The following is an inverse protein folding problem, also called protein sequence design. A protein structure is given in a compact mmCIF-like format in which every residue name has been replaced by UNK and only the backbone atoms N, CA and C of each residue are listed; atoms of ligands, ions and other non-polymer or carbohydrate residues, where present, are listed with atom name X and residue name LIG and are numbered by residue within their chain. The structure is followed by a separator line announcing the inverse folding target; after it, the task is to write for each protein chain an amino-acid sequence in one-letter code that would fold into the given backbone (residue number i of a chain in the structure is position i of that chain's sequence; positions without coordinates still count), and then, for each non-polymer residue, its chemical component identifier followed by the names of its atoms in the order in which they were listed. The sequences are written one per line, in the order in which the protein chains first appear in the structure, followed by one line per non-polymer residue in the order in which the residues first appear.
data_IF_751430323805
#
_entry.id   IF_751430323805
#
_cell.length_a   1.000
_cell.length_b   1.000
_cell.length_c   1.000
_cell.angle_alpha   90.00
_cell.angle_beta   90.00
_cell.angle_gamma   90.00
#
_symmetry.space_group_name_H-M   'P 1'
#
loop_
_entity.id
_entity.type
_entity.pdbx_description
1 polymer ?
#
# COMPACT_ATOMS: atom_id res chain seq x y z
N UNK A 1 18.07 -37.94 28.36
CA UNK A 1 17.53 -37.80 29.63
C UNK A 1 16.68 -36.58 28.79
N UNK A 2 15.29 -36.84 29.08
CA UNK A 2 14.01 -36.82 28.40
C UNK A 2 14.10 -34.90 29.20
N UNK A 3 14.26 -33.54 28.58
CA UNK A 3 13.80 -32.87 29.37
C UNK A 3 12.65 -32.33 29.58
N UNK A 4 11.51 -32.61 30.56
CA UNK A 4 10.48 -32.32 30.45
C UNK A 4 10.13 -30.86 30.83
N UNK A 5 9.18 -30.23 29.69
CA UNK A 5 8.90 -28.29 29.81
C UNK A 5 8.81 -27.91 31.15
N UNK A 6 8.86 -26.85 32.09
CA UNK A 6 8.53 -26.04 32.85
C UNK A 6 6.99 -26.28 32.65
N UNK A 7 5.95 -26.28 33.36
CA UNK A 7 4.72 -25.70 33.43
C UNK A 7 4.25 -24.30 32.64
N UNK A 8 5.11 -23.78 32.60
CA UNK A 8 5.46 -22.44 32.19
C UNK A 8 5.69 -22.00 30.75
N UNK A 9 6.71 -23.36 30.27
CA UNK A 9 6.99 -23.64 28.99
C UNK A 9 5.91 -24.21 28.43
N UNK A 10 4.90 -24.85 28.77
CA UNK A 10 3.73 -25.70 28.80
C UNK A 10 2.76 -24.74 28.33
N UNK A 11 2.21 -24.12 29.15
CA UNK A 11 1.40 -22.61 29.19
C UNK A 11 1.75 -21.70 27.66
N UNK A 12 3.00 -21.63 27.63
CA UNK A 12 3.33 -20.55 26.82
C UNK A 12 3.17 -21.19 24.95
N UNK A 13 3.54 -22.54 25.03
CA UNK A 13 3.33 -23.78 24.00
C UNK A 13 1.76 -23.67 23.68
N UNK A 14 1.19 -23.93 24.62
CA UNK A 14 -0.47 -23.84 24.07
C UNK A 14 -0.72 -23.10 24.03
N UNK A 15 -0.52 -21.60 24.39
CA UNK A 15 -0.78 -20.41 23.83
C UNK A 15 -0.62 -20.26 22.32
N UNK A 16 0.62 -20.84 21.92
CA UNK A 16 1.32 -20.17 20.69
C UNK A 16 0.29 -21.27 19.70
N UNK A 17 0.33 -22.62 20.31
CA UNK A 17 -0.38 -23.58 18.93
C UNK A 17 -2.31 -22.69 18.78
N UNK A 18 -2.69 -21.96 20.20
CA UNK A 18 -3.84 -21.79 20.12
C UNK A 18 -4.25 -20.79 19.34
N UNK A 19 -2.89 -19.66 18.71
CA UNK A 19 -2.94 -18.08 17.98
C UNK A 19 -2.95 -18.82 17.07
N UNK A 20 -2.35 -19.95 16.47
CA UNK A 20 -2.13 -20.79 14.89
C UNK A 20 -3.23 -21.39 14.64
N UNK A 21 -3.57 -21.84 15.65
CA UNK A 21 -5.34 -22.25 15.34
C UNK A 21 -6.48 -21.41 14.41
N UNK A 22 -6.11 -20.60 15.59
CA UNK A 22 -7.15 -19.03 15.45
C UNK A 22 -6.68 -18.31 13.60
N UNK A 23 -5.55 -18.34 13.56
CA UNK A 23 -5.14 -17.55 12.08
C UNK A 23 -5.45 -18.72 11.06
N UNK A 24 -5.87 -19.96 11.41
CA UNK A 24 -5.95 -21.05 10.15
C UNK A 24 -7.06 -20.92 9.05
N UNK A 25 -8.34 -20.33 9.49
CA UNK A 25 -9.43 -20.28 8.66
C UNK A 25 -9.46 -18.80 7.84
N UNK A 26 -8.25 -17.80 7.81
CA UNK A 26 -7.63 -16.67 7.41
C UNK A 26 -6.52 -17.05 6.16
N UNK A 27 -5.63 -17.68 6.74
CA UNK A 27 -4.57 -18.62 5.74
C UNK A 27 -5.71 -19.40 5.08
N UNK A 28 -6.45 -20.04 5.13
CA UNK A 28 -7.25 -21.03 4.34
C UNK A 28 -7.98 -19.81 3.40
N UNK A 29 -8.60 -18.78 3.62
CA UNK A 29 -9.45 -17.64 2.96
C UNK A 29 -8.75 -16.97 2.27
N UNK A 30 -7.19 -16.83 2.35
CA UNK A 30 -6.72 -15.87 1.75
C UNK A 30 -5.09 -16.30 0.75
N UNK A 31 -5.32 -17.52 1.25
CA UNK A 31 -4.13 -18.13 0.29
C UNK A 31 -4.40 -18.22 -1.19
N UNK A 32 -3.19 -17.75 -1.92
CA UNK A 32 -3.44 -17.54 -3.07
C UNK A 32 -4.21 -16.76 -3.87
N UNK A 33 -4.94 -16.07 -2.71
CA UNK A 33 -4.99 -14.38 -3.08
C UNK A 33 -4.20 -13.20 -3.30
N UNK A 34 -4.64 -11.87 -4.30
CA UNK A 34 -3.84 -10.89 -4.23
C UNK A 34 -4.05 -9.82 -3.10
N UNK A 35 -3.05 -9.44 -2.77
CA UNK A 35 -3.27 -8.68 -1.80
C UNK A 35 -1.92 -7.00 -2.55
N UNK A 36 -2.90 -6.37 -2.44
CA UNK A 36 -2.07 -4.92 -3.00
C UNK A 36 -2.09 -4.27 -1.74
N UNK A 37 -0.67 -3.87 -1.38
CA UNK A 37 -0.36 -3.00 -0.27
C UNK A 37 0.01 -1.89 -0.82
N UNK A 38 -0.39 -0.55 -0.01
CA UNK A 38 0.12 0.84 -0.81
C UNK A 38 1.06 0.93 0.76
N UNK A 39 2.38 1.48 0.28
CA UNK A 39 3.34 1.31 1.50
C UNK A 39 4.08 2.90 1.53
N UNK A 40 3.62 4.00 2.48
CA UNK A 40 4.41 5.47 2.64
C UNK A 40 3.93 5.82 3.83
N UNK A 41 4.52 7.08 3.56
CA UNK A 41 4.05 8.20 4.99
C UNK A 41 5.02 7.88 6.26
N UNK A 42 4.55 7.63 7.29
CA UNK A 42 5.33 7.47 8.45
C UNK A 42 5.62 6.54 8.59
N UNK A 43 5.33 4.99 8.19
CA UNK A 43 5.88 3.88 8.28
C UNK A 43 6.93 3.46 7.44
N UNK A 44 7.69 4.65 6.55
CA UNK A 44 8.49 4.44 5.67
C UNK A 44 9.94 5.18 6.52
N UNK A 45 9.86 6.50 7.31
CA UNK A 45 10.80 6.93 8.52
C UNK A 45 11.44 6.50 9.26
N UNK A 46 10.10 5.50 10.37
CA UNK A 46 10.85 5.07 11.23
C UNK A 46 11.28 3.66 11.02
N UNK A 47 12.39 3.28 11.18
CA UNK A 47 13.06 1.80 10.99
C UNK A 47 12.58 0.68 11.84
N UNK A 48 11.87 0.83 12.49
CA UNK A 48 10.97 -0.31 13.65
C UNK A 48 9.75 -0.50 12.77
N UNK A 49 9.34 0.50 12.28
CA UNK A 49 7.79 0.41 11.62
C UNK A 49 8.10 -0.48 10.58
N UNK A 50 9.63 0.22 9.78
CA UNK A 50 9.51 -0.18 8.27
C UNK A 50 9.79 -1.92 8.56
N UNK A 51 10.65 -2.09 9.22
CA UNK A 51 11.07 -3.52 9.45
C UNK A 51 9.95 -4.83 10.15
N UNK A 52 8.90 -4.15 10.50
CA UNK A 52 7.56 -4.87 10.83
C UNK A 52 6.54 -4.92 9.79
N UNK A 53 6.39 -3.93 8.80
CA UNK A 53 5.93 -3.70 7.25
C UNK A 53 6.31 -4.73 6.73
N UNK A 54 7.77 -5.01 6.83
CA UNK A 54 8.73 -5.95 5.63
C UNK A 54 8.37 -7.46 6.52
N UNK A 55 8.19 -7.50 7.04
CA UNK A 55 8.03 -8.70 8.20
C UNK A 55 6.64 -8.94 7.61
N UNK A 56 5.36 -8.36 7.95
CA UNK A 56 4.23 -8.52 7.33
C UNK A 56 3.99 -8.77 6.21
N UNK A 57 4.89 -8.40 5.38
CA UNK A 57 4.77 -8.68 4.00
C UNK A 57 4.95 -10.09 4.05
N UNK A 58 6.20 -10.33 4.11
CA UNK A 58 7.27 -11.49 3.71
C UNK A 58 6.11 -12.77 4.71
N UNK A 59 5.76 -12.53 6.16
CA UNK A 59 4.51 -13.69 6.39
C UNK A 59 4.12 -13.70 5.61
N UNK A 60 2.85 -12.78 5.08
CA UNK A 60 2.04 -12.68 3.99
C UNK A 60 2.00 -14.23 2.32
N UNK A 61 3.39 -13.49 2.32
CA UNK A 61 3.79 -14.88 1.26
C UNK A 61 4.26 -15.88 1.70
N UNK A 62 4.89 -16.17 2.63
CA UNK A 62 5.17 -17.63 3.66
C UNK A 62 3.77 -18.45 3.48
N UNK A 63 2.46 -17.38 4.29
CA UNK A 63 1.46 -18.76 4.14
C UNK A 63 0.66 -18.91 2.84
N UNK A 64 1.43 -18.34 1.73
CA UNK A 64 0.57 -18.83 0.40
C UNK A 64 -0.57 -17.45 0.04
N UNK A 65 -0.01 -16.16 0.77
CA UNK A 65 -0.58 -15.03 -0.10
C UNK A 65 -0.17 -14.39 -1.31
N UNK A 66 -0.85 -13.68 -2.04
CA UNK A 66 0.02 -13.07 -3.31
C UNK A 66 0.44 -11.35 -2.74
N UNK A 67 1.43 -11.15 -1.89
CA UNK A 67 1.52 -9.59 -1.64
C UNK A 67 2.14 -9.09 -2.86
N UNK A 68 1.46 -7.65 -3.13
CA UNK A 68 2.09 -6.69 -4.01
C UNK A 68 2.53 -6.04 -3.42
N UNK A 69 3.29 -5.03 -3.55
CA UNK A 69 3.93 -3.79 -2.15
C UNK A 69 3.73 -2.64 -3.37
N UNK A 70 3.19 -1.46 -3.61
CA UNK A 70 3.46 -0.07 -4.21
C UNK A 70 3.54 0.90 -3.05
N UNK A 71 4.68 1.43 -3.56
CA UNK A 71 5.43 2.29 -2.56
C UNK A 71 5.73 3.93 -3.21
N UNK A 72 5.41 4.96 -2.54
CA UNK A 72 5.90 6.33 -3.02
C UNK A 72 7.20 6.80 -1.86
N UNK A 73 7.47 8.31 -1.85
CA UNK A 73 8.76 7.94 -0.98
C UNK A 73 8.76 9.76 -1.00
N UNK A 74 7.65 10.27 -0.85
CA UNK A 74 8.02 11.91 -0.76
C UNK A 74 8.87 12.42 0.11
N UNK A 75 8.90 12.13 1.72
CA UNK A 75 9.91 12.28 1.83
C UNK A 75 11.71 12.44 1.37
N UNK A 76 11.62 10.79 1.29
CA UNK A 76 12.86 10.70 0.53
C UNK A 76 13.36 11.97 -0.63
N UNK A 77 11.84 12.25 -1.78
CA UNK A 77 12.70 12.92 -2.51
C UNK A 77 12.72 14.27 -2.09
N UNK A 78 12.14 14.88 -1.03
CA UNK A 78 12.46 16.44 -0.36
C UNK A 78 13.54 16.20 0.11
N UNK A 79 14.08 15.28 0.57
CA UNK A 79 15.63 15.07 1.07
C UNK A 79 16.80 15.33 0.12
N UNK A 80 16.32 14.76 -1.19
CA UNK A 80 17.48 14.49 -1.84
C UNK A 80 17.48 16.28 -2.70
N UNK A 81 15.72 16.57 -3.04
CA UNK A 81 15.72 17.83 -3.44
C UNK A 81 16.66 19.02 -2.85
N UNK A 82 16.40 18.89 -1.73
CA UNK A 82 17.18 19.72 -0.57
C UNK A 82 18.53 19.54 -0.93
N UNK A 83 18.96 18.58 -0.75
CA UNK A 83 20.65 18.24 -0.75
C UNK A 83 20.98 18.86 -2.42
N UNK A 84 20.11 18.92 -3.54
CA UNK A 84 20.30 19.31 -5.10
C UNK A 84 20.70 21.15 -4.59
N UNK A 85 19.54 21.72 -3.76
CA UNK A 85 19.01 23.39 -3.40
C UNK A 85 17.74 23.38 -4.51
N UNK A 86 16.90 22.13 -4.94
CA UNK A 86 16.08 22.25 -5.68
C UNK A 86 14.86 22.70 -4.40
N UNK A 87 14.13 24.02 -4.60
CA UNK A 87 12.85 23.79 -3.21
C UNK A 87 11.52 23.13 -3.87
N UNK A 88 10.88 22.31 -2.82
CA UNK A 88 9.99 21.31 -3.19
C UNK A 88 8.55 22.47 -3.23
N UNK A 89 7.96 22.13 -4.53
CA UNK A 89 6.37 23.12 -4.42
C UNK A 89 5.24 22.20 -4.71
N UNK A 90 4.18 22.92 -4.00
CA UNK A 90 3.21 21.66 -4.32
C UNK A 90 1.87 22.60 -4.68
N UNK A 91 1.10 22.21 -5.61
CA UNK A 91 -0.30 22.40 -5.62
C UNK A 91 -1.75 21.35 -5.63
N UNK A 92 -2.40 21.77 -4.95
CA UNK A 92 -3.59 21.01 -4.60
C UNK A 92 -3.04 19.97 -4.43
N UNK A 93 -2.07 19.28 -3.23
CA UNK A 93 -1.48 18.37 -2.34
C UNK A 93 -0.71 17.75 -3.85
N UNK A 94 -0.80 17.91 -5.03
CA UNK A 94 0.39 17.64 -6.21
C UNK A 94 1.81 17.89 -5.77
N UNK A 95 2.58 17.64 -6.28
CA UNK A 95 4.50 17.76 -6.30
C UNK A 95 4.32 18.01 -7.49
N UNK A 96 4.59 19.78 -7.66
CA UNK A 96 5.20 20.31 -8.94
C UNK A 96 6.34 19.89 -9.20
N UNK A 97 5.96 19.20 -10.53
CA UNK A 97 7.21 17.98 -11.14
C UNK A 97 7.69 18.64 -12.61
N UNK A 98 8.65 19.79 -12.49
CA UNK A 98 9.37 19.86 -13.36
C UNK A 98 10.66 19.12 -13.79
N UNK A 99 11.00 19.36 -15.05
CA UNK A 99 12.45 17.82 -15.33
C UNK A 99 13.15 17.89 -14.86
N UNK A 100 13.64 18.57 -13.78
CA UNK A 100 15.10 18.71 -13.44
C UNK A 100 14.31 17.86 -11.57
N UNK A 101 13.10 18.52 -11.05
CA UNK A 101 12.52 17.64 -10.04
C UNK A 101 11.91 15.95 -10.48
N UNK A 102 11.57 15.87 -11.82
CA UNK A 102 11.26 14.62 -12.40
C UNK A 102 12.67 13.55 -12.35
N UNK A 103 13.38 14.18 -12.66
CA UNK A 103 15.06 13.40 -12.71
C UNK A 103 15.24 13.15 -11.38
N UNK A 104 14.64 14.10 -10.01
CA UNK A 104 15.36 13.41 -9.01
C UNK A 104 14.15 12.41 -8.08
N UNK A 105 12.59 12.67 -8.76
CA UNK A 105 11.52 11.63 -8.79
C UNK A 105 11.97 10.00 -8.90
N UNK A 106 12.35 9.75 -10.01
CA UNK A 106 12.33 8.60 -10.65
C UNK A 106 14.16 8.21 -10.48
N UNK A 107 15.36 8.89 -10.30
CA UNK A 107 16.78 8.46 -9.00
C UNK A 107 15.77 7.66 -7.56
N UNK A 108 15.21 8.30 -7.22
CA UNK A 108 14.97 8.37 -5.67
C UNK A 108 13.73 7.08 -5.54
N UNK A 109 12.77 7.34 -6.15
CA UNK A 109 11.70 6.22 -6.60
C UNK A 109 12.64 4.98 -7.03
N UNK A 110 12.70 5.19 -7.78
CA UNK A 110 12.96 3.55 -8.58
C UNK A 110 14.12 2.86 -8.31
N UNK A 111 15.76 3.86 -8.39
CA UNK A 111 16.83 3.49 -7.80
C UNK A 111 16.72 3.20 -6.23
N UNK A 112 16.81 3.98 -5.48
CA UNK A 112 16.96 4.35 -3.96
C UNK A 112 16.00 3.53 -3.22
N UNK A 113 14.81 3.70 -3.17
CA UNK A 113 13.70 3.16 -2.04
C UNK A 113 13.27 2.01 -2.56
N UNK A 114 13.28 1.88 -4.18
CA UNK A 114 13.00 0.93 -4.14
C UNK A 114 13.58 -0.70 -4.49
N UNK A 115 14.85 -0.48 -4.34
CA UNK A 115 15.55 -1.13 -4.00
C UNK A 115 16.46 -1.24 -2.90
N UNK A 116 15.94 -0.42 -1.59
CA UNK A 116 15.88 -0.68 -0.30
C UNK A 116 14.97 -1.54 0.26
N UNK A 117 13.36 -1.39 0.12
CA UNK A 117 12.45 -2.31 0.10
C UNK A 117 13.28 -3.20 -0.45
N UNK A 118 13.15 -3.59 -1.28
CA UNK A 118 13.13 -5.39 -2.34
C UNK A 118 14.85 -5.78 -1.42
N UNK A 119 15.51 -4.98 -0.91
CA UNK A 119 17.00 -5.47 -0.34
C UNK A 119 16.19 -6.01 1.30
N UNK A 120 14.90 -5.27 2.14
CA UNK A 120 14.85 -5.67 3.15
C UNK A 120 13.77 -6.54 2.76
N UNK A 121 13.18 -6.68 2.27
CA UNK A 121 12.53 -7.88 1.80
C UNK A 121 12.96 -9.04 2.17
N UNK A 122 14.23 -9.05 1.19
CA UNK A 122 15.12 -10.13 0.57
C UNK A 122 16.04 -10.77 1.62
N UNK A 123 16.74 -10.08 2.57
CA UNK A 123 17.26 -9.91 3.93
C UNK A 123 15.82 -10.56 5.36
N UNK A 124 14.75 -10.43 4.82
CA UNK A 124 13.62 -10.85 6.26
C UNK A 124 13.52 -12.53 5.42
N UNK A 125 14.14 -12.52 4.39
CA UNK A 125 13.93 -14.14 3.84
C UNK A 125 12.92 -14.52 3.13
N UNK A 126 12.46 -13.30 2.65
CA UNK A 126 11.14 -12.92 1.26
C UNK A 126 12.51 -13.87 -0.08
N UNK A 127 11.39 -13.02 -1.11
CA UNK A 127 11.97 -13.13 -2.42
C UNK A 127 11.51 -12.18 -3.21
N UNK A 128 12.25 -10.84 -3.39
CA UNK A 128 11.31 -9.73 -4.01
C UNK A 128 12.07 -9.16 -5.56
N UNK A 129 10.76 -9.09 -6.16
CA UNK A 129 11.35 -7.85 -7.41
C UNK A 129 11.01 -6.53 -7.37
N UNK A 130 11.80 -5.47 -7.91
CA UNK A 130 11.67 -4.21 -7.66
C UNK A 130 11.25 -3.58 -8.92
N UNK A 131 10.25 -3.04 -9.87
CA UNK A 131 9.09 -2.55 -10.33
C UNK A 131 9.17 -1.05 -10.22
N UNK A 132 8.94 -0.25 -11.63
CA UNK A 132 8.10 0.74 -11.68
C UNK A 132 7.57 0.96 -13.30
N UNK A 133 6.37 2.00 -13.38
CA UNK A 133 5.49 1.66 -14.13
C UNK A 133 6.08 1.20 -15.78
N UNK A 134 7.79 1.78 -16.05
CA UNK A 134 8.02 1.20 -17.40
C UNK A 134 8.57 0.23 -17.93
N UNK A 135 8.40 -0.97 -16.27
CA UNK A 135 8.78 -2.07 -16.40
C UNK A 135 8.23 -2.86 -17.39
N UNK A 136 8.16 -3.73 -18.60
CA UNK A 136 7.67 -4.30 -19.12
C UNK A 136 5.57 -3.90 -19.42
N UNK A 137 5.75 -2.63 -19.63
CA UNK A 137 4.79 -1.70 -20.23
C UNK A 137 3.30 -1.48 -19.01
N UNK A 138 4.08 -1.94 -17.48
CA UNK A 138 2.81 -2.30 -16.43
C UNK A 138 2.19 -1.41 -15.99
N UNK A 139 2.62 0.24 -16.56
CA UNK A 139 1.69 1.30 -16.36
C UNK A 139 1.81 1.99 -17.94
N UNK A 140 0.46 2.96 -18.39
CA UNK A 140 1.20 3.39 -19.41
C UNK A 140 0.26 4.58 -18.74
N UNK A 141 1.26 5.71 -18.80
CA UNK A 141 0.96 7.16 -17.86
C UNK A 141 0.14 7.98 -18.61
N UNK A 142 -0.11 9.26 -18.20
CA UNK A 142 -1.24 10.37 -19.78
C UNK A 142 -0.67 11.36 -18.19
N UNK A 143 -0.29 13.09 -18.67
CA UNK A 143 -0.18 13.42 -18.30
C UNK A 143 -1.58 14.01 -16.91
N UNK A 144 -1.39 14.32 -15.52
CA UNK A 144 -2.47 14.45 -15.05
C UNK A 144 -3.49 16.61 -15.54
N UNK A 145 -4.57 16.33 -15.74
CA UNK A 145 -5.42 17.00 -15.98
C UNK A 145 -5.42 18.21 -14.85
N UNK A 146 -4.49 18.78 -14.56
CA UNK A 146 -3.73 19.70 -13.70
C UNK A 146 -2.77 20.58 -14.24
N UNK A 147 -3.34 22.21 -14.36
CA UNK A 147 -2.56 23.40 -14.82
C UNK A 147 -1.17 23.30 -13.86
N UNK A 148 0.05 23.62 -14.24
CA UNK A 148 1.26 24.58 -13.55
C UNK A 148 1.61 23.03 -12.53
N UNK A 149 1.59 21.77 -12.71
CA UNK A 149 2.19 20.63 -11.98
C UNK A 149 3.30 19.77 -12.85
N UNK A 150 3.35 20.34 -14.01
CA UNK A 150 4.83 19.62 -14.93
C UNK A 150 4.49 18.18 -15.09
N UNK A 151 5.12 17.59 -14.41
CA UNK A 151 5.72 16.16 -15.35
C UNK A 151 4.70 15.05 -14.05
N UNK A 152 3.27 15.84 -13.20
CA UNK A 152 2.42 14.94 -12.65
C UNK A 152 1.27 13.96 -13.41
N UNK A 153 1.44 12.76 -13.43
CA UNK A 153 0.75 11.61 -14.09
C UNK A 153 -0.51 11.43 -13.16
N UNK A 154 -1.06 10.59 -14.17
CA UNK A 154 -2.17 9.72 -13.80
C UNK A 154 -1.93 8.22 -14.77
N UNK A 155 -2.29 7.91 -14.17
CA UNK A 155 -2.46 5.98 -14.75
C UNK A 155 -3.29 6.05 -16.12
N UNK A 156 -3.51 5.83 -17.24
CA UNK A 156 -3.86 5.98 -18.09
C UNK A 156 -4.68 4.02 -18.27
N UNK A 157 -3.22 2.80 -18.10
CA UNK A 157 -3.83 1.56 -18.24
C UNK A 157 -2.56 0.76 -17.57
N UNK A 158 -2.93 -0.41 -17.07
CA UNK A 158 -2.32 -1.61 -15.98
C UNK A 158 -2.34 -2.50 -17.19
N UNK A 159 -1.01 -3.10 -17.83
CA UNK A 159 -0.78 -4.68 -17.68
C UNK A 159 -0.44 -5.26 -16.83
N UNK A 160 -1.10 -6.30 -16.09
CA UNK A 160 -0.45 -6.53 -15.07
C UNK A 160 0.04 -8.00 -15.63
N UNK A 161 0.29 -8.09 -16.52
CA UNK A 161 1.30 -9.82 -17.67
C UNK A 161 2.62 -9.59 -16.46
N UNK A 162 3.22 -8.48 -16.29
CA UNK A 162 4.48 -8.55 -15.51
C UNK A 162 4.52 -8.98 -14.14
N UNK A 163 3.06 -8.88 -13.72
CA UNK A 163 3.40 -8.48 -12.00
C UNK A 163 3.10 -10.40 -11.69
N UNK A 164 1.86 -11.08 -12.61
CA UNK A 164 1.26 -12.24 -12.69
C UNK A 164 2.52 -12.80 -12.73
N UNK A 165 3.22 -12.83 -13.70
CA UNK A 165 4.47 -13.58 -13.79
C UNK A 165 5.17 -13.56 -12.77
N UNK A 166 5.86 -12.54 -11.73
CA UNK A 166 6.58 -12.56 -10.59
C UNK A 166 5.89 -13.19 -9.55
N UNK A 167 4.66 -13.03 -9.33
CA UNK A 167 4.08 -13.42 -8.18
C UNK A 167 3.92 -15.39 -8.86
N UNK A 168 3.65 -15.56 -9.61
CA UNK A 168 3.60 -16.94 -9.80
C UNK A 168 4.71 -17.48 -9.89
N UNK A 169 6.06 -16.83 -10.21
CA UNK A 169 7.39 -17.64 -10.06
C UNK A 169 7.64 -17.79 -8.28
N UNK A 170 6.58 -17.03 -7.28
CA UNK A 170 7.10 -16.88 -6.14
C UNK A 170 7.48 -15.76 -5.31
N UNK A 171 7.64 -14.69 -6.15
CA UNK A 171 8.39 -13.59 -6.17
C UNK A 171 7.03 -12.43 -5.23
N UNK A 172 8.00 -11.29 -4.61
CA UNK A 172 6.83 -10.36 -4.19
C UNK A 172 7.19 -9.12 -4.79
N UNK A 173 6.24 -8.71 -5.78
CA UNK A 173 6.55 -7.11 -6.57
C UNK A 173 6.25 -6.23 -5.45
N UNK A 174 7.52 -5.13 -5.97
CA UNK A 174 7.60 -3.78 -5.20
C UNK A 174 7.58 -3.20 -6.69
N UNK A 175 6.23 -2.23 -6.66
CA UNK A 175 6.52 -0.93 -7.41
C UNK A 175 6.23 0.09 -7.16
N UNK A 176 6.91 1.33 -7.47
CA UNK A 176 7.38 2.68 -7.50
C UNK A 176 6.42 3.18 -8.37
N UNK A 177 6.25 4.63 -8.50
CA UNK A 177 4.74 5.34 -8.22
C UNK A 177 5.72 5.58 -9.36
N UNK A 178 6.17 5.76 -10.53
CA UNK A 178 6.45 6.03 -11.47
C UNK A 178 6.36 5.04 -12.86
N UNK A 179 5.68 6.23 -13.75
CA UNK A 179 5.54 5.26 -14.85
C UNK A 179 5.60 6.75 -16.57
N UNK A 180 5.42 6.03 -17.85
CA UNK A 180 5.70 6.58 -18.74
C UNK A 180 4.80 6.58 -19.46
N UNK A 181 4.30 7.57 -20.70
CA UNK A 181 3.13 7.19 -22.12
C UNK A 181 3.91 6.71 -22.64
N UNK A 182 3.48 6.89 -24.29
CA UNK A 182 3.55 5.95 -24.74
C UNK A 182 4.61 6.88 -25.66
N UNK A 183 5.38 8.45 -25.55
CA UNK A 183 6.44 8.73 -26.14
C UNK A 183 7.87 8.42 -25.34
N UNK A 184 7.70 7.74 -24.32
CA UNK A 184 8.63 7.60 -22.85
C UNK A 184 8.88 8.64 -21.56
N UNK A 185 7.64 9.57 -22.22
CA UNK A 185 8.24 10.07 -20.93
C UNK A 185 7.80 10.09 -19.60
N UNK A 186 8.82 10.23 -19.14
CA UNK A 186 7.98 9.92 -17.47
C UNK A 186 7.83 11.03 -16.73
N UNK A 187 6.51 10.09 -15.84
CA UNK A 187 5.85 10.98 -14.56
C UNK A 187 5.90 10.39 -13.45
N UNK A 188 5.90 11.41 -12.54
CA UNK A 188 5.64 10.90 -11.39
C UNK A 188 3.61 10.98 -11.16
N UNK A 189 3.20 9.93 -10.34
CA UNK A 189 2.28 9.25 -10.19
C UNK A 189 1.99 9.28 -8.41
N UNK A 190 0.73 9.37 -8.09
CA UNK A 190 0.62 9.27 -6.77
C UNK A 190 0.42 7.69 -6.18
N UNK A 191 1.22 7.41 -5.37
CA UNK A 191 0.89 6.16 -4.84
C UNK A 191 -0.30 5.52 -4.60
N UNK A 192 -1.26 6.20 -4.29
CA UNK A 192 -2.52 5.23 -3.56
C UNK A 192 -2.92 5.16 -5.24
N UNK A 193 -3.24 5.40 -6.04
CA UNK A 193 -3.77 5.79 -7.27
C UNK A 193 -3.35 4.85 -8.09
N UNK A 194 -1.38 4.51 -8.20
CA UNK A 194 -1.03 3.51 -8.85
C UNK A 194 -1.51 2.14 -7.81
N UNK A 195 -1.94 2.40 -6.33
CA UNK A 195 -1.59 0.73 -5.78
C UNK A 195 -3.22 0.08 -6.05
N UNK A 196 -4.26 1.34 -6.80
CA UNK A 196 -5.88 1.11 -6.80
C UNK A 196 -5.56 0.19 -8.03
N UNK A 197 -4.87 1.11 -9.01
CA UNK A 197 -4.87 0.57 -10.34
C UNK A 197 -4.52 -0.51 -10.82
N UNK A 198 -3.29 -1.22 -9.73
CA UNK A 198 -3.16 -2.13 -9.45
C UNK A 198 -3.80 -3.26 -9.35
N UNK A 199 -4.32 -2.86 -8.30
CA UNK A 199 -5.31 -3.76 -7.63
C UNK A 199 -6.57 -4.43 -8.43
N UNK A 200 -7.06 -3.07 -9.22
CA UNK A 200 -8.04 -2.87 -9.59
C UNK A 200 -7.76 -4.42 -11.49
N UNK A 201 -6.55 -3.62 -11.95
CA UNK A 201 -6.26 -4.68 -13.40
C UNK A 201 -6.02 -6.33 -12.97
N UNK A 202 -5.26 -6.30 -11.27
CA UNK A 202 -5.81 -7.89 -11.01
C UNK A 202 -6.72 -8.53 -10.30
N UNK A 203 -7.83 -7.99 -9.95
CA UNK A 203 -9.30 -8.36 -9.59
C UNK A 203 -8.42 -8.35 -8.22
N UNK A 204 -8.15 -7.88 -7.15
CA UNK A 204 -7.39 -8.23 -5.77
C UNK A 204 -8.32 -8.67 -4.87
N UNK A 205 -8.21 -9.47 -4.00
CA UNK A 205 -9.13 -9.93 -2.87
C UNK A 205 -9.03 -8.49 -1.66
N UNK A 206 -7.76 -7.58 -1.43
CA UNK A 206 -7.89 -6.96 -0.80
C UNK A 206 -6.61 -5.70 -1.52
N UNK A 207 -7.05 -4.23 -1.58
CA UNK A 207 -6.52 -3.38 -1.45
C UNK A 207 -6.26 -2.64 -0.07
N UNK A 208 -4.88 -2.64 0.55
CA UNK A 208 -4.56 -1.96 1.91
C UNK A 208 -3.53 -0.73 1.81
N UNK A 209 -4.26 0.44 2.11
CA UNK A 209 -3.62 1.86 2.33
C UNK A 209 -3.06 2.05 3.82
N UNK A 210 -1.88 1.69 3.87
CA UNK A 210 -1.28 2.01 4.86
C UNK A 210 -0.89 3.85 5.02
N UNK A 211 -1.35 4.15 6.08
CA UNK A 211 -1.55 5.75 6.16
C UNK A 211 -0.70 6.06 7.53
N UNK A 212 -1.11 7.41 8.25
CA UNK A 212 -0.69 7.72 9.50
C UNK A 212 -1.78 8.47 10.17
N UNK A 213 -2.97 7.66 9.89
CA UNK A 213 -4.29 8.19 10.72
C UNK A 213 -4.85 6.64 10.72
N UNK A 214 -5.65 6.81 11.62
CA UNK A 214 -5.87 5.44 12.42
C UNK A 214 -7.37 4.85 11.28
N UNK A 215 -8.03 5.68 10.19
CA UNK A 215 -8.44 5.01 9.22
C UNK A 215 -9.51 6.39 9.32
N UNK A 216 -10.84 6.59 8.33
CA UNK A 216 -11.83 6.94 8.54
C UNK A 216 -12.70 7.69 9.92
N UNK A 217 -12.01 9.02 10.40
CA UNK A 217 -12.62 9.45 10.93
C UNK A 217 -13.50 10.27 11.09
N UNK A 218 -14.73 10.09 11.98
CA UNK A 218 -15.94 10.96 12.07
C UNK A 218 -15.14 12.62 12.28
N UNK A 219 -14.76 12.35 13.45
CA UNK A 219 -13.60 13.63 13.81
C UNK A 219 -12.17 13.09 14.31
N UNK A 220 -11.34 13.68 13.03
CA UNK A 220 -10.02 14.13 13.00
C UNK A 220 -9.07 13.93 13.99
N UNK A 221 -9.35 14.52 15.30
CA UNK A 221 -9.10 15.03 16.84
C UNK A 221 -9.45 13.94 17.08
N UNK A 222 -10.21 12.99 17.36
CA UNK A 222 -10.68 11.90 18.10
C UNK A 222 -10.63 10.57 17.36
N UNK A 223 -9.52 9.58 18.21
CA UNK A 223 -9.86 8.30 17.10
C UNK A 223 -10.77 7.57 17.55
N UNK A 224 -11.66 7.61 18.69
CA UNK A 224 -12.99 7.01 19.05
C UNK A 224 -13.87 6.64 18.41
N UNK A 225 -13.44 7.93 16.87
CA UNK A 225 -14.71 8.06 16.30
C UNK A 225 -14.71 7.59 14.62
N UNK A 226 -13.63 6.76 14.94
CA UNK A 226 -13.28 5.19 13.68
C UNK A 226 -14.56 4.93 13.28
N UNK A 227 -14.91 4.69 11.91
CA UNK A 227 -15.57 4.46 11.06
C UNK A 227 -14.83 2.71 10.28
N UNK A 228 -15.74 2.01 11.46
CA UNK A 228 -14.49 0.92 10.98
C UNK A 228 -14.88 0.06 9.76
N UNK A 229 -16.15 0.37 9.03
CA UNK A 229 -16.95 -0.29 8.06
C UNK A 229 -17.37 0.68 7.60
N UNK A 230 -17.57 0.61 6.05
CA UNK A 230 -18.34 1.58 4.97
C UNK A 230 -18.63 1.01 3.64
N UNK A 231 -19.69 1.16 3.29
CA UNK A 231 -19.98 0.75 1.77
C UNK A 231 -19.36 2.34 0.76
N UNK A 232 -19.57 1.38 -0.49
CA UNK A 232 -18.93 3.13 -1.56
C UNK A 232 -20.16 4.30 -1.28
N UNK A 233 -21.46 4.09 -1.29
CA UNK A 233 -22.11 5.43 -1.20
C UNK A 233 -22.15 6.37 0.21
N UNK A 234 -21.82 5.65 1.23
CA UNK A 234 -21.21 5.84 2.48
C UNK A 234 -20.59 6.67 2.89
N UNK A 235 -19.54 5.98 2.05
CA UNK A 235 -17.88 6.81 1.66
C UNK A 235 -18.27 8.38 0.68
N UNK A 236 -18.24 7.85 -0.31
CA UNK A 236 -18.72 9.36 -1.07
C UNK A 236 -20.05 10.27 -0.42
N UNK A 237 -20.93 10.41 0.74
CA UNK A 237 -21.83 10.50 1.37
C UNK A 237 -20.81 11.66 2.42
N UNK A 238 -19.85 10.69 2.82
CA UNK A 238 -19.21 11.40 4.24
C UNK A 238 -17.64 12.27 3.34
N UNK A 239 -17.60 12.32 1.95
CA UNK A 239 -16.70 13.35 1.40
C UNK A 239 -17.53 14.56 1.01
N UNK A 240 -19.21 14.11 0.55
CA UNK A 240 -19.96 15.17 0.04
C UNK A 240 -20.36 16.23 1.49
N UNK A 241 -20.20 15.60 2.45
CA UNK A 241 -20.27 16.18 3.67
C UNK A 241 -19.20 16.86 4.12
N UNK A 242 -18.17 16.72 3.66
CA UNK A 242 -16.56 17.50 4.34
C UNK A 242 -16.24 16.83 5.68
N UNK A 243 -16.77 15.36 5.96
CA UNK A 243 -16.03 14.84 6.92
C UNK A 243 -15.01 14.38 6.75
N UNK A 244 -14.68 13.74 5.55
CA UNK A 244 -13.46 13.11 4.64
C UNK A 244 -13.22 14.39 4.12
N UNK A 245 -11.84 14.89 4.34
CA UNK A 245 -10.78 16.07 4.15
C UNK A 245 -9.95 16.08 4.18
N UNK A 246 -9.44 16.79 3.21
CA UNK A 246 -7.40 17.26 3.27
C UNK A 246 -6.81 15.93 2.43
N UNK A 247 -5.71 15.24 2.91
CA UNK A 247 -5.17 14.13 2.35
C UNK A 247 -6.29 12.62 2.25
N UNK A 248 -7.04 12.64 3.13
CA UNK A 248 -8.19 11.46 3.16
C UNK A 248 -9.01 10.91 2.28
N UNK A 249 -9.37 12.28 1.34
CA UNK A 249 -9.95 12.78 -0.16
C UNK A 249 -9.27 11.43 -1.03
N UNK A 250 -8.07 11.95 -1.37
CA UNK A 250 -7.81 11.11 -2.24
C UNK A 250 -7.61 9.33 -2.03
N UNK A 251 -7.46 9.14 -0.63
CA UNK A 251 -7.30 7.66 -0.26
C UNK A 251 -9.04 6.69 -0.64
N UNK A 252 -9.55 7.95 0.13
CA UNK A 252 -10.93 7.37 0.22
C UNK A 252 -11.82 7.49 -1.79
N UNK A 253 -11.30 8.01 -2.55
CA UNK A 253 -11.98 8.28 -3.60
C UNK A 253 -10.51 6.95 -4.58
N UNK A 254 -9.58 6.71 -4.47
CA UNK A 254 -8.64 5.37 -4.56
C UNK A 254 -9.83 3.81 -4.30
N UNK A 255 -9.95 3.96 -3.13
CA UNK A 255 -10.75 2.80 -2.53
C UNK A 255 -11.97 2.74 -3.22
N UNK A 256 -12.85 3.84 -3.59
CA UNK A 256 -13.67 3.65 -3.98
C UNK A 256 -13.95 3.49 -5.37
N UNK A 257 -13.30 3.99 -5.69
CA UNK A 257 -12.92 3.56 -7.63
C UNK A 257 -12.38 2.27 -7.84
N UNK A 258 -11.20 1.62 -7.07
CA UNK A 258 -10.92 0.37 -7.30
C UNK A 258 -11.80 -0.58 -6.63
N UNK A 259 -12.53 -0.51 -5.73
CA UNK A 259 -13.97 -1.36 -5.71
C UNK A 259 -15.16 -1.92 -7.00
N UNK A 260 -15.29 -0.39 -7.76
CA UNK A 260 -16.31 -0.01 -8.82
C UNK A 260 -15.51 -0.89 -9.85
N UNK A 261 -14.03 -0.89 -10.20
CA UNK A 261 -13.23 -1.81 -11.21
C UNK A 261 -13.45 -3.08 -10.56
N UNK A 262 -13.85 -3.52 -9.50
CA UNK A 262 -14.12 -5.42 -9.34
C UNK A 262 -13.18 -5.58 -8.02
N UNK A 263 -12.13 -4.64 -7.81
CA UNK A 263 -11.45 -5.04 -6.05
C UNK A 263 -12.58 -5.67 -4.66
N UNK A 264 -12.14 -6.36 -4.39
CA UNK A 264 -13.56 -7.11 -3.21
C UNK A 264 -13.72 -5.75 -2.13
N UNK A 265 -12.38 -5.84 -1.18
CA UNK A 265 -12.56 -4.95 -0.17
C UNK A 265 -11.23 -4.09 -0.25
N UNK A 266 -11.48 -2.62 -0.15
CA UNK A 266 -10.24 -1.53 0.26
C UNK A 266 -10.28 -0.79 1.50
N UNK A 267 -8.95 -1.36 2.06
CA UNK A 267 -8.57 -0.60 3.67
C UNK A 267 -7.93 0.54 3.57
N UNK A 268 -8.11 1.32 4.61
CA UNK A 268 -7.27 2.35 4.99
C UNK A 268 -6.99 2.12 6.76
N UNK A 269 -5.79 1.77 6.71
CA UNK A 269 -5.04 1.19 8.24
C UNK A 269 -3.62 2.34 8.56
N UNK A 270 -3.74 2.22 10.25
CA UNK A 270 -2.75 3.14 10.39
C UNK A 270 -1.14 2.19 10.71
N UNK A 271 -0.10 2.41 9.52
CA UNK A 271 0.97 2.24 9.75
C UNK A 271 1.96 2.31 10.28
N UNK A 272 1.02 3.13 11.63
CA UNK A 272 2.38 3.20 13.05
C UNK A 272 1.72 2.48 14.03
N UNK A 273 0.66 1.84 13.71
CA UNK A 273 0.27 0.54 14.64
C UNK A 273 1.47 -0.81 14.38
N UNK A 274 2.11 -1.37 15.36
CA UNK A 274 3.04 -2.67 15.29
C UNK A 274 2.31 -3.63 14.97
N UNK A 275 2.46 -4.04 13.38
CA UNK A 275 1.92 -5.51 12.72
C UNK A 275 0.44 -5.03 12.49
N UNK A 276 0.12 -3.99 11.79
CA UNK A 276 -1.35 -3.53 11.29
C UNK A 276 -2.01 -4.34 10.14
N UNK A 277 -1.29 -4.61 9.47
CA UNK A 277 -1.32 -5.51 8.02
C UNK A 277 -1.42 -7.02 8.78
N UNK A 278 -0.97 -7.52 9.31
CA UNK A 278 -1.54 -8.48 9.96
C UNK A 278 -3.01 -8.86 10.71
N UNK A 279 -2.54 -7.97 11.56
CA UNK A 279 -4.10 -7.31 12.38
C UNK A 279 -5.17 -7.16 11.56
N UNK A 280 -5.30 -6.84 10.26
CA UNK A 280 -6.45 -5.72 9.68
C UNK A 280 -6.70 -7.62 8.71
N UNK A 281 -5.78 -8.48 8.47
CA UNK A 281 -5.94 -9.79 7.92
C UNK A 281 -6.08 -10.41 8.63
N UNK A 282 -5.63 -11.03 10.00
CA UNK A 282 -5.89 -12.21 10.68
C UNK A 282 -6.93 -11.96 12.05
N UNK A 283 -7.81 -10.43 12.13
CA UNK A 283 -8.93 -10.88 12.79
C UNK A 283 -10.04 -10.05 11.99
N UNK A 284 -11.11 -10.28 13.28
CA UNK A 284 -12.88 -9.86 12.46
C UNK A 284 -12.61 -8.55 12.71
N UNK A 285 -11.98 -8.13 13.75
CA UNK A 285 -12.28 -6.36 14.18
C UNK A 285 -11.51 -5.47 12.97
N UNK A 286 -10.67 -5.81 12.09
CA UNK A 286 -9.20 -5.01 11.85
C UNK A 286 -8.67 -3.95 12.73
N UNK A 287 -7.90 -3.11 11.78
CA UNK A 287 -7.56 -1.64 12.71
C UNK A 287 -7.49 -0.86 12.23
N UNK A 288 -8.68 -0.92 11.19
CA UNK A 288 -8.98 0.52 10.00
C UNK A 288 -10.20 0.71 10.07
N UNK A 289 -10.39 1.26 8.82
CA UNK A 289 -11.71 0.87 8.44
C UNK A 289 -11.57 0.44 6.75
N UNK A 290 -12.70 -0.43 6.63
CA UNK A 290 -12.76 -1.15 5.54
C UNK A 290 -13.98 -0.64 4.51
N UNK A 291 -13.59 -0.20 3.10
CA UNK A 291 -14.57 0.21 2.36
C UNK A 291 -14.80 -0.94 1.51
N UNK A 292 -16.29 -1.45 1.64
CA UNK A 292 -16.81 -2.97 0.61
C UNK A 292 -18.06 -2.03 -0.12
N UNK A 293 -18.21 -2.91 -1.79
CA UNK A 293 -18.70 -2.72 -2.73
C UNK A 293 -20.21 -3.28 -2.42
N UNK A 294 -20.78 -3.46 -1.24
CA UNK A 294 -22.18 -3.47 -1.19
C UNK A 294 -22.67 -3.41 0.50
N UNK A 295 -23.26 -2.88 0.96
CA UNK A 295 -23.97 -3.08 2.40
C UNK A 295 -23.49 -3.92 2.73
N UNK A 296 -23.12 -4.31 4.27
CA UNK A 296 -23.01 -5.38 5.05
C UNK A 296 -24.70 -5.75 5.55
N UNK A 297 -25.09 -7.07 4.55
CA UNK A 297 -26.37 -7.16 5.62
C UNK A 297 -26.13 -8.33 6.76
#
# INVERSE_FOLDING_TARGET
MTITPSETQQASAATKVKILSEALPYIQQFTGKTIVVKYGGAAMKDSTLKDQVIRDVVFMSCVGMRPILVHGGGPEINTWLDKLGIEPQFKNGLRVTDAATMDVVEMVLVGRVNKEIVSLINQAGGAAVGLCGKDGHLIQARPADAEGVGFVGEVASVDPSILEAIVNAGHIPVVSSVAADETGQAYNINADTVAGEIAAALGAEKLILLTDTAGILRDYHDSATLIPRLDIAEARQLIAEGVVSGGMIPKVTCCVRSLAQGVKAAHIIDGRLPHSLLLEIFTDSGTGSMIASSPWT
#
